data_IF_668493317117
#
_entry.id   IF_668493317117
#
_cell.length_a   1.000
_cell.length_b   1.000
_cell.length_c   1.000
_cell.angle_alpha   90.00
_cell.angle_beta   90.00
_cell.angle_gamma   90.00
#
_symmetry.space_group_name_H-M   'P 1'
#
loop_
_entity.id
_entity.type
_entity.pdbx_description
1 polymer ?
#
# COMPACT_ATOMS: atom_id res chain seq x y z
N UNK A 1 -25.27 -2.05 -5.65
CA UNK A 1 -24.57 -1.57 -6.86
C UNK A 1 -24.46 -0.27 -6.93
N UNK A 2 -25.40 0.82 -6.16
CA UNK A 2 -25.42 2.13 -5.82
C UNK A 2 -23.72 3.01 -5.13
N UNK A 3 -23.25 1.83 -4.24
CA UNK A 3 -22.18 2.10 -3.48
C UNK A 3 -20.79 2.41 -4.28
N UNK A 4 -20.95 1.17 -5.34
CA UNK A 4 -19.58 1.47 -6.21
C UNK A 4 -19.37 2.29 -7.33
N UNK A 5 -21.00 3.39 -7.43
CA UNK A 5 -20.46 4.32 -8.24
C UNK A 5 -20.15 5.38 -7.55
N UNK A 6 -20.76 5.46 -6.29
CA UNK A 6 -19.83 7.00 -4.82
C UNK A 6 -18.89 6.81 -5.14
N UNK A 7 -18.03 5.71 -4.94
CA UNK A 7 -16.78 5.54 -4.50
C UNK A 7 -15.96 5.69 -5.52
N UNK A 8 -16.16 5.18 -6.71
CA UNK A 8 -15.61 5.78 -8.23
C UNK A 8 -15.99 7.60 -8.87
N UNK A 9 -16.92 7.86 -8.21
CA UNK A 9 -17.19 8.85 -8.32
C UNK A 9 -16.26 10.13 -7.50
N UNK A 10 -16.06 9.62 -6.36
CA UNK A 10 -15.11 9.92 -5.10
C UNK A 10 -13.73 9.91 -5.74
N UNK A 11 -13.18 9.09 -6.11
CA UNK A 11 -12.19 8.38 -6.46
C UNK A 11 -11.28 9.56 -8.14
N UNK A 12 -12.56 9.48 -8.78
CA UNK A 12 -11.98 10.54 -9.90
C UNK A 12 -12.18 12.12 -9.39
N UNK A 13 -13.17 12.41 -8.87
CA UNK A 13 -12.72 13.65 -8.06
C UNK A 13 -11.39 14.02 -7.19
N UNK A 14 -11.28 13.29 -6.47
CA UNK A 14 -9.93 13.44 -5.78
C UNK A 14 -8.69 13.04 -7.09
N UNK A 15 -9.00 12.73 -8.19
CA UNK A 15 -7.81 12.54 -8.82
C UNK A 15 -7.67 13.99 -10.23
N UNK A 16 -8.81 14.58 -10.27
CA UNK A 16 -9.21 15.64 -10.97
C UNK A 16 -8.99 16.97 -10.06
N UNK A 17 -8.62 16.53 -8.77
CA UNK A 17 -8.67 17.53 -7.46
C UNK A 17 -6.92 17.76 -7.39
N UNK A 18 -6.14 16.46 -7.35
CA UNK A 18 -4.98 16.63 -7.68
C UNK A 18 -4.32 16.95 -8.83
N UNK A 19 -5.04 16.80 -10.39
CA UNK A 19 -4.37 16.62 -11.45
C UNK A 19 -4.43 18.66 -11.66
N UNK A 20 -5.32 19.53 -11.19
CA UNK A 20 -6.01 20.67 -10.94
C UNK A 20 -4.71 21.43 -10.59
N UNK A 21 -4.49 20.94 -9.21
CA UNK A 21 -3.32 21.57 -8.14
C UNK A 21 -1.98 21.18 -8.98
N UNK A 22 -1.58 20.09 -9.54
CA UNK A 22 -0.34 19.95 -10.45
C UNK A 22 -0.15 20.83 -11.86
N UNK A 23 -1.47 20.81 -12.20
CA UNK A 23 -1.39 21.74 -14.05
C UNK A 23 -1.26 23.07 -13.32
N UNK A 24 -1.59 23.45 -12.24
CA UNK A 24 -1.65 25.33 -11.92
C UNK A 24 -0.37 25.48 -11.60
N UNK A 25 0.08 24.46 -10.72
CA UNK A 25 1.62 24.42 -10.37
C UNK A 25 3.05 24.44 -11.09
N UNK A 26 2.30 23.43 -11.92
CA UNK A 26 3.44 23.84 -13.89
C UNK A 26 2.93 24.88 -14.40
N UNK A 27 1.84 25.67 -14.84
CA UNK A 27 1.80 26.60 -15.61
C UNK A 27 1.77 28.01 -15.17
N UNK A 28 1.69 28.23 -13.35
CA UNK A 28 1.43 29.22 -12.65
C UNK A 28 2.78 30.09 -13.12
N UNK A 29 3.85 29.67 -13.43
CA UNK A 29 4.74 30.38 -13.52
C UNK A 29 4.66 31.23 -15.15
N UNK A 30 4.01 30.93 -16.02
CA UNK A 30 3.29 32.04 -17.13
C UNK A 30 2.16 32.63 -16.94
N UNK A 31 1.50 33.16 -15.10
CA UNK A 31 0.89 34.18 -15.58
C UNK A 31 -0.69 33.47 -14.92
N UNK A 32 -1.46 34.27 -14.68
CA UNK A 32 -2.62 33.85 -13.75
C UNK A 32 -3.42 33.04 -15.26
N UNK A 33 -3.45 33.33 -16.39
CA UNK A 33 -4.51 32.26 -17.43
C UNK A 33 -4.25 30.98 -17.32
N UNK A 34 -2.71 31.13 -17.45
CA UNK A 34 -1.76 30.33 -17.87
C UNK A 34 -1.96 28.97 -16.78
N UNK A 35 -2.16 29.66 -15.57
CA UNK A 35 -2.41 28.72 -14.59
C UNK A 35 -3.66 28.25 -13.96
N UNK A 36 -4.55 28.94 -14.51
CA UNK A 36 -6.28 28.35 -14.52
C UNK A 36 -6.21 27.05 -15.72
N UNK A 37 -5.64 27.61 -17.08
CA UNK A 37 -5.53 26.81 -18.43
C UNK A 37 -5.51 25.25 -18.12
N UNK A 38 -4.00 25.43 -17.10
CA UNK A 38 -3.23 24.67 -16.41
C UNK A 38 -3.82 23.59 -15.43
N UNK A 39 -4.59 24.32 -14.59
CA UNK A 39 -5.66 23.94 -13.65
C UNK A 39 -6.81 22.85 -14.25
N UNK A 40 -7.52 23.35 -15.04
CA UNK A 40 -8.87 22.59 -16.29
C UNK A 40 -7.86 21.68 -16.54
N UNK A 41 -6.56 21.54 -17.76
CA UNK A 41 -6.45 20.42 -18.41
C UNK A 41 -5.82 19.42 -17.45
N UNK A 42 -4.74 19.90 -16.27
CA UNK A 42 -4.53 18.83 -15.14
C UNK A 42 -5.68 18.05 -14.64
N UNK A 43 -6.94 18.66 -14.47
CA UNK A 43 -7.85 18.18 -13.87
C UNK A 43 -8.52 17.43 -14.53
N UNK A 44 -9.16 17.74 -15.95
CA UNK A 44 -9.47 16.82 -16.73
C UNK A 44 -8.64 15.73 -17.36
N UNK A 45 -7.52 16.22 -17.65
CA UNK A 45 -6.39 14.62 -18.05
C UNK A 45 -6.57 13.39 -16.41
N UNK A 46 -5.72 14.44 -15.46
CA UNK A 46 -6.07 13.41 -14.45
C UNK A 46 -7.28 12.53 -13.92
N UNK A 47 -8.47 13.22 -14.18
CA UNK A 47 -9.49 12.62 -13.71
C UNK A 47 -9.80 11.37 -15.01
N UNK A 48 -9.62 12.16 -16.05
CA UNK A 48 -9.96 11.01 -17.43
C UNK A 48 -9.09 9.83 -17.08
N UNK A 49 -7.59 10.14 -16.60
CA UNK A 49 -7.12 9.26 -16.61
C UNK A 49 -7.39 8.07 -15.25
N UNK A 50 -8.14 8.59 -14.46
CA UNK A 50 -8.70 7.90 -13.10
C UNK A 50 -9.54 7.00 -13.57
N UNK A 51 -10.41 7.64 -14.13
CA UNK A 51 -11.76 7.20 -14.94
C UNK A 51 -11.58 6.15 -16.21
N UNK A 52 -10.29 5.97 -16.55
CA UNK A 52 -9.93 4.77 -17.69
C UNK A 52 -9.76 3.89 -16.65
N UNK A 53 -8.63 3.88 -15.54
CA UNK A 53 -8.08 3.06 -15.26
C UNK A 53 -8.93 2.40 -13.92
N UNK A 54 -10.69 3.15 -13.62
CA UNK A 54 -11.20 2.64 -12.94
C UNK A 54 -12.38 1.73 -13.93
N UNK A 55 -12.18 1.81 -14.90
CA UNK A 55 -12.98 1.33 -15.92
C UNK A 55 -12.35 -0.27 -16.62
N UNK A 56 -11.36 -0.10 -16.61
CA UNK A 56 -10.22 -1.38 -16.73
C UNK A 56 -9.94 -2.47 -15.76
N UNK A 57 -9.86 -1.75 -14.40
CA UNK A 57 -9.60 -2.18 -13.61
C UNK A 57 -10.30 -3.32 -12.79
N UNK A 58 -10.14 -4.72 -12.88
CA UNK A 58 -10.90 -5.80 -12.13
C UNK A 58 -11.01 -5.98 -10.80
N UNK A 59 -12.25 -6.24 -10.66
CA UNK A 59 -11.93 -6.36 -8.89
C UNK A 59 -10.91 -7.15 -8.06
N UNK A 60 -10.36 -6.39 -7.23
CA UNK A 60 -9.01 -6.90 -6.38
C UNK A 60 -7.92 -6.39 -6.58
N UNK A 61 -7.76 -6.09 -7.67
CA UNK A 61 -6.57 -5.96 -8.84
C UNK A 61 -5.84 -4.44 -8.61
N UNK A 62 -4.88 -4.34 -8.14
CA UNK A 62 -3.83 -3.12 -7.98
C UNK A 62 -3.59 -1.87 -9.16
N UNK A 63 -4.17 -0.57 -8.91
CA UNK A 63 -4.34 0.08 -10.25
C UNK A 63 -3.09 0.20 -11.31
N UNK A 64 -3.14 0.11 -12.49
CA UNK A 64 -2.85 -0.02 -13.91
C UNK A 64 -0.99 1.14 -13.22
N UNK A 65 0.01 0.74 -13.31
CA UNK A 65 0.72 1.47 -13.71
C UNK A 65 1.14 2.84 -14.08
N UNK A 66 0.40 2.84 -15.17
CA UNK A 66 0.79 4.46 -15.32
C UNK A 66 -0.19 5.13 -15.31
N UNK A 67 -1.71 5.01 -14.12
CA UNK A 67 -2.17 5.94 -13.19
C UNK A 67 -1.25 6.28 -12.20
N UNK A 68 -0.81 5.28 -11.43
CA UNK A 68 0.32 5.27 -10.32
C UNK A 68 1.13 6.59 -10.04
N UNK A 69 1.44 6.57 -12.05
CA UNK A 69 2.91 7.15 -12.12
C UNK A 69 2.40 8.53 -12.51
N UNK A 70 1.45 8.72 -13.31
CA UNK A 70 0.57 9.96 -13.44
C UNK A 70 -0.09 10.76 -12.17
N UNK A 71 -0.42 10.00 -10.55
CA UNK A 71 -0.87 10.35 -9.60
C UNK A 71 0.39 10.71 -8.66
N UNK A 72 1.85 10.10 -8.60
CA UNK A 72 2.54 10.31 -8.30
C UNK A 72 3.05 11.57 -8.66
N UNK A 73 3.77 11.64 -9.90
CA UNK A 73 3.53 12.76 -10.57
C UNK A 73 3.12 14.23 -10.11
N UNK A 74 1.71 14.32 -10.43
CA UNK A 74 0.64 15.14 -9.79
C UNK A 74 1.62 15.58 -8.45
N UNK A 75 1.33 14.79 -7.14
CA UNK A 75 1.64 14.92 -6.09
C UNK A 75 3.12 15.46 -6.18
N UNK A 76 4.05 14.97 -6.76
CA UNK A 76 5.18 15.62 -6.67
C UNK A 76 5.64 17.10 -7.29
N UNK A 77 4.72 17.36 -8.58
CA UNK A 77 4.67 18.90 -9.14
C UNK A 77 3.66 19.77 -7.92
N UNK A 78 3.11 19.33 -7.46
CA UNK A 78 2.26 20.13 -6.17
C UNK A 78 3.21 20.67 -5.18
N UNK A 79 3.99 19.39 -5.07
CA UNK A 79 4.89 19.59 -3.61
C UNK A 79 6.25 20.31 -3.82
N UNK A 80 6.60 20.00 -5.05
CA UNK A 80 7.77 20.76 -5.54
C UNK A 80 7.39 22.36 -5.85
N UNK A 81 6.43 23.04 -6.40
CA UNK A 81 5.78 24.33 -6.19
C UNK A 81 5.48 24.75 -4.89
N UNK A 82 5.31 24.05 -3.52
CA UNK A 82 5.19 24.23 -2.57
C UNK A 82 6.51 24.94 -1.62
N UNK A 83 7.61 23.58 -1.80
CA UNK A 83 8.91 23.85 -1.74
C UNK A 83 9.39 24.62 -1.99
N UNK A 84 9.72 24.58 -3.61
CA UNK A 84 9.98 26.34 -4.11
C UNK A 84 9.68 27.38 -3.80
N UNK A 85 8.74 27.54 -3.50
CA UNK A 85 7.74 28.49 -2.85
C UNK A 85 8.61 28.96 -1.40
N UNK A 86 8.52 28.24 -0.57
CA UNK A 86 9.51 27.89 0.73
C UNK A 86 10.77 28.29 0.82
N UNK A 87 11.30 27.48 -0.39
CA UNK A 87 12.79 27.46 0.05
C UNK A 87 13.86 27.91 -0.90
N UNK A 88 13.19 28.47 -2.10
CA UNK A 88 14.03 29.05 -3.03
C UNK A 88 15.20 27.96 -3.79
N UNK A 89 14.53 26.88 -3.70
CA UNK A 89 15.85 26.13 -3.42
C UNK A 89 16.20 25.88 -5.42
N UNK A 90 17.16 26.04 -6.04
CA UNK A 90 17.42 25.58 -7.10
C UNK A 90 17.58 23.95 -7.93
N UNK A 91 17.42 23.96 -9.10
CA UNK A 91 16.58 22.70 -9.35
C UNK A 91 17.57 21.15 -9.58
N UNK A 92 18.58 21.66 -9.15
CA UNK A 92 19.46 20.22 -8.95
C UNK A 92 18.86 20.32 -7.46
N UNK A 93 19.31 20.92 -6.53
CA UNK A 93 18.66 20.41 -4.96
C UNK A 93 17.16 20.31 -5.10
N UNK A 94 15.96 20.47 -5.86
CA UNK A 94 14.90 20.44 -6.05
C UNK A 94 14.78 18.88 -6.43
N UNK A 95 15.41 18.15 -7.60
CA UNK A 95 15.36 17.29 -8.14
C UNK A 95 16.28 16.30 -7.17
N UNK A 96 17.54 16.58 -6.66
CA UNK A 96 18.15 15.64 -5.32
C UNK A 96 17.16 15.47 -4.64
N UNK A 97 16.31 16.47 -3.86
CA UNK A 97 15.47 15.56 -2.89
C UNK A 97 14.07 14.83 -3.62
N UNK A 98 13.44 15.38 -4.37
CA UNK A 98 12.28 14.59 -4.92
C UNK A 98 13.01 13.05 -5.26
N UNK A 99 13.91 13.01 -5.81
CA UNK A 99 14.67 11.58 -5.92
C UNK A 99 15.25 11.08 -4.86
N UNK A 100 15.69 12.02 -3.64
CA UNK A 100 16.08 10.86 -2.62
C UNK A 100 14.59 10.32 -1.77
N UNK A 101 13.51 11.19 -2.09
CA UNK A 101 12.34 10.55 -1.10
C UNK A 101 11.86 9.56 -1.66
N UNK A 102 11.43 9.46 -3.12
CA UNK A 102 10.98 8.58 -4.36
C UNK A 102 12.11 7.34 -4.49
N UNK A 103 13.15 7.39 -4.42
CA UNK A 103 13.92 6.55 -3.89
C UNK A 103 13.85 5.57 -2.58
N UNK A 104 13.73 6.87 -1.37
CA UNK A 104 13.56 5.68 -0.04
C UNK A 104 12.55 5.14 -0.25
N UNK A 105 11.56 5.53 -0.82
CA UNK A 105 10.25 4.66 -0.99
C UNK A 105 10.11 3.74 -1.60
N UNK A 106 11.16 3.35 -2.39
CA UNK A 106 11.34 1.65 -4.00
C UNK A 106 12.12 1.08 -2.78
N UNK A 107 12.00 0.69 -1.47
CA UNK A 107 12.32 -0.23 -0.80
C UNK A 107 14.07 -1.15 -1.00
N UNK A 108 14.33 -0.91 -2.42
CA UNK A 108 15.50 -2.35 -2.92
C UNK A 108 16.42 -1.40 -2.64
N UNK A 109 17.94 -1.39 -2.14
CA UNK A 109 18.60 -0.70 -1.73
C UNK A 109 19.05 0.28 -2.92
N UNK A 110 19.33 -0.37 -4.35
CA UNK A 110 19.45 -0.29 -5.41
C UNK A 110 18.66 1.10 -5.96
N UNK A 111 17.52 1.05 -5.69
CA UNK A 111 16.50 1.57 -5.97
C UNK A 111 16.75 2.87 -4.99
N UNK A 112 16.74 3.41 -3.77
CA UNK A 112 17.42 3.89 -2.97
C UNK A 112 18.33 5.04 -3.55
N UNK A 113 19.74 4.31 -4.06
CA UNK A 113 20.77 5.03 -4.09
C UNK A 113 20.40 5.64 -5.98
N UNK A 114 19.41 5.11 -6.65
CA UNK A 114 19.38 5.55 -7.89
C UNK A 114 19.04 6.82 -7.74
N UNK A 115 17.91 7.19 -6.41
CA UNK A 115 17.13 8.25 -6.47
C UNK A 115 17.63 9.64 -6.62
N UNK A 116 18.50 9.57 -5.35
CA UNK A 116 19.38 11.23 -5.20
C UNK A 116 20.29 10.94 -6.64
N UNK A 117 20.75 10.33 -7.39
CA UNK A 117 21.67 10.42 -8.98
C UNK A 117 20.69 10.96 -9.82
N UNK A 118 19.59 10.20 -9.91
CA UNK A 118 18.84 10.56 -11.26
C UNK A 118 18.38 11.73 -10.62
N UNK A 119 18.17 12.30 -9.81
CA UNK A 119 17.35 13.53 -9.52
C UNK A 119 18.07 14.48 -9.80
N UNK A 120 19.32 14.69 -9.08
CA UNK A 120 20.33 15.34 -9.26
C UNK A 120 20.75 15.56 -11.07
N UNK A 121 20.79 14.82 -11.76
CA UNK A 121 20.97 14.84 -13.20
C UNK A 121 19.58 15.30 -14.30
N UNK A 122 18.66 15.01 -13.81
CA UNK A 122 17.00 15.63 -14.32
C UNK A 122 17.48 17.00 -13.63
N UNK A 123 17.98 17.77 -12.48
CA UNK A 123 17.82 18.92 -12.03
C UNK A 123 18.62 19.51 -12.64
N UNK A 124 20.01 19.29 -12.88
CA UNK A 124 21.04 19.55 -13.95
C UNK A 124 20.47 19.81 -15.26
N UNK A 125 20.05 18.69 -15.77
CA UNK A 125 19.85 19.03 -17.32
C UNK A 125 17.83 19.82 -17.65
N UNK A 126 17.27 20.12 -16.59
CA UNK A 126 16.44 21.09 -16.35
C UNK A 126 17.03 22.42 -15.49
N UNK A 127 17.93 22.37 -15.82
CA UNK A 127 18.56 24.07 -15.36
C UNK A 127 17.49 25.55 -15.83
N UNK A 128 17.26 26.40 -15.07
CA UNK A 128 16.50 27.71 -15.55
C UNK A 128 14.84 27.07 -15.25
N UNK A 129 14.42 25.60 -15.12
CA UNK A 129 13.00 25.89 -14.96
C UNK A 129 12.45 25.46 -13.89
N UNK A 130 11.07 25.85 -13.64
CA UNK A 130 10.61 26.14 -12.31
C UNK A 130 10.48 24.96 -11.12
N UNK A 131 10.72 24.82 -10.07
CA UNK A 131 10.74 23.59 -8.82
C UNK A 131 9.21 22.94 -9.43
N UNK A 132 8.37 23.21 -9.72
CA UNK A 132 7.46 21.88 -9.80
C UNK A 132 7.83 20.95 -10.67
N UNK A 133 8.12 22.03 -11.94
CA UNK A 133 8.18 21.00 -13.25
C UNK A 133 9.61 19.80 -12.87
N UNK A 134 10.61 20.57 -12.08
CA UNK A 134 12.01 19.59 -12.12
C UNK A 134 11.46 18.68 -10.97
N UNK A 135 10.89 18.62 -10.21
CA UNK A 135 10.04 17.66 -8.88
C UNK A 135 9.56 16.32 -9.80
N UNK A 136 8.15 17.23 -11.03
CA UNK A 136 7.69 16.50 -11.48
C UNK A 136 8.19 15.60 -12.66
N UNK A 137 8.98 16.21 -13.32
CA UNK A 137 10.13 15.44 -14.53
C UNK A 137 11.07 13.73 -13.36
N UNK A 138 11.26 14.25 -12.35
CA UNK A 138 12.18 13.49 -11.11
C UNK A 138 11.56 12.55 -11.10
N UNK A 139 10.03 12.83 -10.49
CA UNK A 139 9.01 11.45 -10.49
C UNK A 139 9.15 10.74 -11.21
N UNK A 140 8.27 11.12 -12.37
CA UNK A 140 8.12 10.52 -13.46
C UNK A 140 9.20 9.72 -14.08
N UNK A 141 10.46 10.09 -14.41
CA UNK A 141 11.72 9.65 -14.93
C UNK A 141 12.10 8.44 -13.89
N UNK A 142 12.03 8.86 -12.62
CA UNK A 142 12.82 7.75 -11.35
C UNK A 142 11.77 6.74 -12.07
N UNK A 143 9.90 6.93 -12.00
CA UNK A 143 9.42 5.71 -11.84
C UNK A 143 9.35 4.91 -13.19
N UNK A 144 9.41 5.46 -14.53
CA UNK A 144 9.36 4.91 -15.26
C UNK A 144 10.71 3.85 -15.71
N UNK A 145 11.98 4.66 -15.17
CA UNK A 145 13.02 4.24 -15.29
C UNK A 145 12.96 2.98 -14.42
N UNK A 146 12.68 3.13 -13.08
CA UNK A 146 12.41 1.78 -11.89
C UNK A 146 11.57 0.68 -13.08
N UNK A 147 10.54 1.01 -13.21
CA UNK A 147 9.58 -0.08 -13.98
C UNK A 147 10.03 -0.80 -15.17
N UNK A 148 11.37 -0.05 -15.70
CA UNK A 148 11.56 -1.12 -17.13
C UNK A 148 12.82 -1.27 -16.18
N UNK A 149 13.95 -0.77 -15.53
CA UNK A 149 15.03 -1.60 -14.71
C UNK A 149 14.83 -3.04 -13.68
N UNK A 150 13.94 -2.71 -12.85
CA UNK A 150 13.72 -3.31 -11.93
C UNK A 150 11.83 -3.98 -12.01
N UNK A 151 11.45 -4.64 -13.49
CA UNK A 151 10.88 -5.19 -13.50
C UNK A 151 10.80 -6.56 -12.71
N UNK A 152 11.90 -7.34 -12.50
CA UNK A 152 11.81 -8.69 -12.04
C UNK A 152 11.55 -9.00 -10.63
N UNK A 153 10.55 -9.59 -9.85
CA UNK A 153 9.91 -10.04 -8.40
C UNK A 153 11.44 -10.38 -7.58
N UNK A 154 12.19 -9.35 -7.05
CA UNK A 154 12.90 -9.76 -5.83
C UNK A 154 12.76 -10.29 -4.82
N UNK A 155 11.36 -10.84 -4.45
CA UNK A 155 11.02 -11.66 -3.56
C UNK A 155 10.48 -12.69 -4.69
N UNK A 156 10.95 -13.85 -4.93
CA UNK A 156 10.49 -15.06 -4.82
C UNK A 156 9.82 -15.54 -3.74
N UNK A 157 8.24 -15.47 -3.63
CA UNK A 157 7.68 -16.81 -2.79
C UNK A 157 8.02 -17.83 -2.94
N UNK A 158 9.13 -18.09 -2.72
CA UNK A 158 9.99 -19.67 -2.23
C UNK A 158 8.67 -20.62 -1.32
N UNK A 159 7.32 -20.70 -2.15
CA UNK A 159 6.68 -21.88 -1.96
C UNK A 159 7.44 -22.86 -1.58
N UNK A 160 8.31 -23.20 -0.30
CA UNK A 160 8.71 -24.37 -0.57
C UNK A 160 7.59 -25.74 0.06
N UNK A 161 7.35 -26.59 -0.46
CA UNK A 161 6.31 -27.42 0.04
C UNK A 161 6.89 -28.44 1.06
N UNK A 162 5.83 -27.68 2.27
CA UNK A 162 6.18 -28.47 3.68
C UNK A 162 5.03 -29.14 3.86
N UNK A 163 5.42 -30.34 4.78
CA UNK A 163 4.18 -31.63 5.05
C UNK A 163 3.39 -30.36 5.90
N UNK A 164 2.28 -30.78 5.77
CA UNK A 164 1.44 -30.12 6.52
C UNK A 164 1.29 -30.51 8.37
N UNK A 165 1.56 -31.66 8.62
CA UNK A 165 2.25 -31.67 9.69
C UNK A 165 3.52 -30.39 10.43
N UNK A 166 3.99 -30.26 9.69
CA UNK A 166 5.27 -29.30 10.41
C UNK A 166 4.82 -27.92 9.93
N UNK A 167 3.22 -27.42 9.51
CA UNK A 167 2.98 -26.46 9.52
C UNK A 167 2.20 -25.82 10.76
N UNK A 168 2.66 -24.65 11.47
CA UNK A 168 2.29 -24.26 12.69
C UNK A 168 0.56 -23.84 12.13
N UNK A 169 0.30 -23.58 11.25
CA UNK A 169 -0.68 -23.27 11.02
C UNK A 169 -1.47 -23.84 9.88
N UNK A 170 -2.78 -23.97 9.97
CA UNK A 170 -2.95 -24.91 7.93
C UNK A 170 -4.02 -23.60 8.26
N UNK A 171 -4.16 -22.87 7.11
CA UNK A 171 -5.30 -22.39 6.50
C UNK A 171 -6.18 -23.71 5.80
N UNK A 172 -7.49 -23.61 6.27
CA UNK A 172 -8.41 -24.38 5.62
C UNK A 172 -8.89 -24.40 4.19
N UNK A 173 -8.95 -22.99 3.90
CA UNK A 173 -9.27 -22.65 2.58
C UNK A 173 -7.54 -22.54 1.84
N UNK A 174 -7.76 -23.25 0.58
CA UNK A 174 -6.82 -23.37 -0.82
C UNK A 174 -7.31 -21.82 -1.24
N UNK A 175 -6.10 -21.47 -1.40
CA UNK A 175 -6.77 -20.26 -2.31
C UNK A 175 -6.74 -20.44 -4.07
N UNK A 176 -7.70 -20.51 -4.30
CA UNK A 176 -8.02 -20.57 -5.52
C UNK A 176 -7.78 -19.32 -6.37
N UNK A 177 -7.49 -18.51 -6.14
CA UNK A 177 -6.62 -16.88 -6.93
C UNK A 177 -5.19 -17.44 -6.22
N UNK A 178 -4.54 -16.42 -7.19
CA UNK A 178 -3.22 -15.22 -6.67
C UNK A 178 -3.84 -14.48 -5.70
N UNK A 179 -4.66 -14.06 -5.82
CA UNK A 179 -4.90 -13.15 -4.31
C UNK A 179 -5.97 -13.43 -3.52
N UNK A 180 -5.60 -13.03 -2.42
CA UNK A 180 -5.78 -13.32 -1.02
C UNK A 180 -6.44 -12.24 -0.91
N UNK A 181 -7.85 -12.51 -0.79
CA UNK A 181 -8.50 -10.87 -0.60
C UNK A 181 -9.94 -11.08 0.52
N UNK A 182 -10.72 -9.97 0.78
CA UNK A 182 -11.93 -9.93 1.27
C UNK A 182 -12.76 -11.38 1.16
N UNK A 183 -12.97 -11.72 -0.20
CA UNK A 183 -13.43 -12.86 -0.53
C UNK A 183 -13.39 -14.47 -0.22
N UNK A 184 -11.83 -13.99 -0.30
CA UNK A 184 -11.63 -15.18 0.78
C UNK A 184 -12.03 -15.40 2.15
N UNK A 185 -11.55 -14.25 3.09
CA UNK A 185 -12.05 -14.32 4.07
C UNK A 185 -13.37 -14.94 4.39
N UNK A 186 -14.37 -14.29 3.52
CA UNK A 186 -15.66 -14.78 3.45
C UNK A 186 -15.81 -16.25 3.31
N UNK A 187 -15.42 -16.75 2.34
CA UNK A 187 -15.43 -18.66 1.89
C UNK A 187 -14.57 -18.92 2.79
N UNK A 188 -13.72 -18.42 3.59
CA UNK A 188 -13.11 -19.21 4.82
C UNK A 188 -14.22 -19.15 6.00
N UNK A 189 -14.44 -18.01 6.34
CA UNK A 189 -15.96 -17.81 7.27
C UNK A 189 -16.84 -19.08 6.78
N UNK A 190 -17.39 -19.06 5.74
CA UNK A 190 -18.77 -20.00 5.55
C UNK A 190 -18.00 -21.45 5.64
N UNK A 191 -16.73 -21.36 5.32
CA UNK A 191 -16.68 -23.28 5.37
C UNK A 191 -16.16 -23.45 6.96
N UNK A 192 -15.62 -22.68 7.80
CA UNK A 192 -15.71 -23.29 9.14
C UNK A 192 -17.04 -22.92 9.99
N UNK A 193 -18.37 -22.50 8.99
CA UNK A 193 -19.36 -22.08 9.98
C UNK A 193 -19.47 -20.61 10.67
N UNK A 194 -18.49 -19.70 10.13
CA UNK A 194 -18.70 -18.19 10.62
C UNK A 194 -19.20 -17.70 10.16
N UNK A 195 -19.63 -16.64 10.17
CA UNK A 195 -20.17 -15.25 9.67
C UNK A 195 -19.16 -14.20 9.12
N UNK A 196 -19.12 -13.80 8.02
CA UNK A 196 -18.65 -12.70 6.86
C UNK A 196 -19.18 -11.46 7.40
N UNK A 197 -18.86 -10.35 8.47
CA UNK A 197 -19.25 -8.94 8.25
C UNK A 197 -18.56 -8.19 7.62
N UNK A 198 -18.74 -7.52 6.45
CA UNK A 198 -17.85 -6.39 5.57
C UNK A 198 -17.27 -5.21 6.55
N UNK A 199 -16.90 -5.22 6.75
CA UNK A 199 -16.30 -3.40 7.84
C UNK A 199 -17.14 -3.67 8.86
N UNK A 200 -16.71 -4.16 10.08
CA UNK A 200 -17.05 -4.62 11.11
C UNK A 200 -16.83 -3.76 11.80
N UNK A 201 -17.84 -3.20 12.43
CA UNK A 201 -16.92 -1.32 12.92
C UNK A 201 -16.46 -1.92 14.53
N UNK A 202 -16.78 -3.28 14.47
CA UNK A 202 -15.65 -3.72 16.04
C UNK A 202 -15.01 -3.83 16.10
N UNK A 203 -14.20 -4.27 14.32
CA UNK A 203 -12.79 -4.58 13.65
C UNK A 203 -11.81 -3.29 13.40
N UNK A 204 -10.58 -2.78 13.76
CA UNK A 204 -9.98 -2.00 13.47
C UNK A 204 -8.58 -2.40 14.10
N UNK A 205 -7.60 -1.81 13.47
CA UNK A 205 -6.46 -1.69 13.66
C UNK A 205 -6.04 -1.02 14.80
N UNK A 206 -5.79 -1.79 16.00
CA UNK A 206 -5.22 -0.77 16.93
C UNK A 206 -3.95 -0.12 17.21
N UNK A 207 -3.35 1.09 17.93
CA UNK A 207 -1.84 1.34 18.13
C UNK A 207 -1.08 0.71 18.53
N UNK A 208 -2.03 -0.27 19.90
CA UNK A 208 -1.31 -1.26 20.55
C UNK A 208 -2.43 -2.03 21.13
N UNK A 209 -1.66 -3.45 21.48
CA UNK A 209 -2.38 -4.06 21.94
C UNK A 209 -2.60 -3.70 23.77
N UNK A 210 -2.18 -2.92 24.41
CA UNK A 210 -3.03 -2.49 25.59
C UNK A 210 -4.22 -1.60 25.46
N UNK A 211 -4.35 -1.60 23.75
CA UNK A 211 -5.96 -0.89 23.06
C UNK A 211 -7.22 -2.24 23.83
N UNK A 212 -6.35 -3.10 23.56
CA UNK A 212 -7.30 -4.14 23.46
C UNK A 212 -7.61 -4.89 25.34
N UNK A 213 -6.79 -4.48 25.97
CA UNK A 213 -7.18 -4.62 27.33
C UNK A 213 -8.49 -4.56 27.79
N UNK A 214 -8.82 -5.87 28.49
CA UNK A 214 -10.30 -6.30 28.85
C UNK A 214 -10.46 -7.35 29.53
N UNK A 215 -11.59 -7.85 30.32
CA UNK A 215 -11.87 -8.92 30.97
C UNK A 215 -11.58 -10.07 30.15
N UNK A 216 -11.44 -10.04 28.69
CA UNK A 216 -11.41 -11.87 28.44
C UNK A 216 -9.94 -11.64 27.59
N UNK A 217 -8.84 -10.67 27.67
CA UNK A 217 -8.18 -10.06 26.86
C UNK A 217 -6.70 -9.72 27.60
N UNK A 218 -6.04 -10.43 28.43
CA UNK A 218 -4.76 -9.62 29.18
C UNK A 218 -3.52 -9.09 27.96
N UNK A 219 -3.25 -8.09 27.69
CA UNK A 219 -1.63 -8.12 27.01
C UNK A 219 -0.60 -8.29 27.34
N UNK A 220 -0.40 -8.39 28.47
CA UNK A 220 0.81 -8.51 29.50
C UNK A 220 0.93 -10.32 29.21
N UNK A 221 -0.51 -11.10 28.97
CA UNK A 221 0.08 -12.38 28.69
C UNK A 221 0.38 -12.24 27.16
N UNK A 222 0.75 -11.79 26.42
CA UNK A 222 0.85 -11.74 24.90
C UNK A 222 2.67 -11.62 25.00
N UNK A 223 3.56 -13.46 25.26
CA UNK A 223 4.88 -12.95 24.96
C UNK A 223 5.15 -12.73 23.50
N UNK A 224 5.53 -11.30 23.14
CA UNK A 224 6.30 -11.57 21.53
C UNK A 224 7.50 -10.58 21.80
N UNK A 225 8.78 -10.90 21.78
CA UNK A 225 9.55 -9.81 21.51
C UNK A 225 9.69 -9.09 20.25
N UNK A 226 10.11 -7.60 20.73
CA UNK A 226 10.22 -6.60 19.55
C UNK A 226 10.75 -6.93 18.09
N UNK A 227 10.09 -7.67 17.40
CA UNK A 227 10.77 -8.31 15.97
C UNK A 227 9.58 -9.43 15.54
N UNK A 228 8.70 -9.40 15.33
CA UNK A 228 8.07 -10.09 14.16
C UNK A 228 7.66 -12.54 14.66
N UNK A 229 7.42 -12.33 16.03
CA UNK A 229 6.74 -13.39 16.17
C UNK A 229 5.35 -13.39 15.70
N UNK A 230 4.94 -14.40 15.39
CA UNK A 230 3.49 -15.35 15.22
C UNK A 230 2.92 -15.23 16.39
N UNK A 231 1.69 -14.88 16.39
CA UNK A 231 0.54 -14.99 17.76
C UNK A 231 0.45 -16.53 17.98
N UNK A 232 1.05 -17.12 19.00
CA UNK A 232 0.21 -18.45 19.35
C UNK A 232 -0.70 -18.11 20.18
N UNK A 233 -2.07 -17.88 20.09
CA UNK A 233 -3.28 -17.77 20.69
C UNK A 233 -3.34 -19.00 20.77
N UNK A 234 -2.60 -20.29 21.83
CA UNK A 234 -3.71 -21.32 22.30
C UNK A 234 -5.14 -21.68 22.86
N UNK A 235 -5.98 -21.51 21.80
CA UNK A 235 -7.23 -21.82 21.91
C UNK A 235 -7.34 -23.24 21.33
N UNK A 236 -7.48 -24.20 21.73
CA UNK A 236 -7.33 -25.68 21.38
C UNK A 236 -8.50 -25.39 20.89
N UNK A 237 -9.01 -26.02 19.16
CA UNK A 237 -10.11 -25.92 18.32
C UNK A 237 -10.88 -26.79 19.44
N UNK A 238 -12.63 -26.69 19.63
CA UNK A 238 -13.14 -27.41 19.95
C UNK A 238 -13.36 -28.70 19.72
N UNK A 239 -13.11 -30.05 19.59
CA UNK A 239 -13.16 -31.13 19.59
C UNK A 239 -14.54 -31.26 17.93
N UNK A 240 -15.29 -30.30 18.26
CA UNK A 240 -16.28 -30.56 17.00
C UNK A 240 -15.45 -30.21 15.46
N UNK A 241 -14.74 -28.66 16.09
CA UNK A 241 -14.14 -28.06 14.77
C UNK A 241 -12.89 -28.78 14.45
N UNK A 242 -12.48 -29.45 15.00
CA UNK A 242 -11.02 -30.60 15.04
C UNK A 242 -11.47 -31.85 13.55
N UNK A 243 -12.71 -32.11 14.01
CA UNK A 243 -12.99 -33.76 12.95
C UNK A 243 -13.61 -32.77 12.08
N UNK A 244 -14.21 -32.01 11.73
CA UNK A 244 -14.40 -31.07 10.55
C UNK A 244 -13.36 -30.86 9.76
N UNK A 245 -12.30 -29.99 10.10
CA UNK A 245 -10.88 -29.98 10.07
C UNK A 245 -10.16 -31.03 9.24
N UNK A 246 -10.13 -32.32 9.84
CA UNK A 246 -9.94 -33.59 9.59
C UNK A 246 -10.53 -34.22 8.85
N UNK A 247 -11.79 -34.03 8.49
CA UNK A 247 -12.87 -34.77 7.44
C UNK A 247 -12.56 -34.05 6.09
N UNK A 248 -12.61 -32.73 6.15
CA UNK A 248 -12.37 -31.60 4.88
C UNK A 248 -10.59 -32.06 4.34
N UNK A 249 -10.16 -32.02 5.20
CA UNK A 249 -8.29 -32.87 4.40
C UNK A 249 -8.28 -34.14 4.02
N UNK A 250 -8.93 -35.07 4.73
CA UNK A 250 -9.15 -36.51 4.40
C UNK A 250 -10.58 -36.90 2.92
N UNK A 251 -11.09 -36.30 2.99
CA UNK A 251 -12.04 -36.19 1.57
C UNK A 251 -11.55 -35.45 0.65
N UNK A 252 -10.87 -34.62 0.81
CA UNK A 252 -10.75 -33.52 -0.74
C UNK A 252 -12.11 -32.75 -0.32
N UNK A 253 -11.81 -31.02 -0.44
CA UNK A 253 -13.01 -30.34 -0.71
C UNK A 253 -13.79 -30.47 -2.08
N UNK A 254 -15.55 -30.98 -1.88
CA UNK A 254 -15.99 -31.71 -2.98
C UNK A 254 -16.02 -30.25 -4.00
N UNK A 255 -15.51 -30.61 -4.95
CA UNK A 255 -16.03 -29.54 -6.50
C UNK A 255 -17.06 -28.75 -6.40
N UNK A 256 -17.28 -27.89 -5.99
CA UNK A 256 -18.60 -26.81 -6.23
C UNK A 256 -18.90 -26.64 -7.21
N UNK A 257 -19.56 -26.85 -8.35
CA UNK A 257 -19.78 -27.12 -9.74
C UNK A 257 -19.84 -25.13 -9.88
N UNK A 258 -19.24 -25.40 -11.50
CA UNK A 258 -19.72 -23.85 -11.39
C UNK A 258 -20.54 -23.49 -12.06
N UNK A 259 -21.81 -22.57 -11.07
CA UNK A 259 -22.48 -21.79 -11.20
C UNK A 259 -22.36 -21.06 -12.41
N UNK A 260 -22.55 -21.24 -13.35
CA UNK A 260 -23.12 -20.14 -14.64
C UNK A 260 -23.86 -19.41 -14.25
N UNK A 261 -22.99 -18.08 -15.33
CA UNK A 261 -23.81 -16.88 -14.80
C UNK A 261 -25.67 -16.65 -15.26
N UNK A 262 -26.40 -15.98 -14.11
CA UNK A 262 -27.81 -16.19 -14.46
C UNK A 262 -27.35 -14.68 -13.38
N UNK A 263 -28.21 -13.58 -14.33
CA UNK A 263 -28.65 -12.35 -13.54
C UNK A 263 -29.24 -12.17 -12.67
N UNK A 264 -28.98 -11.86 -11.19
CA UNK A 264 -29.97 -11.30 -10.37
C UNK A 264 -30.86 -10.09 -10.19
N UNK A 265 -31.90 -10.42 -11.21
CA UNK A 265 -32.71 -9.23 -11.05
C UNK A 265 -34.16 -9.56 -10.39
N UNK A 266 -34.82 -8.18 -9.73
CA UNK A 266 -35.89 -8.32 -9.11
C UNK A 266 -35.79 -8.51 -7.48
N UNK A 267 -35.84 -7.79 -6.54
CA UNK A 267 -37.49 -8.30 -5.69
C UNK A 267 -36.60 -7.56 -4.07
N UNK A 268 -36.85 -6.89 -3.67
CA UNK A 268 -37.44 -6.88 -2.37
C UNK A 268 -37.08 -4.99 -2.00
N UNK A 269 -38.47 -4.45 -1.69
CA UNK A 269 -38.65 -3.42 -1.10
C UNK A 269 -38.77 -3.87 0.31
N UNK A 270 -38.28 -3.50 1.31
CA UNK A 270 -38.56 -3.00 2.73
C UNK A 270 -38.36 -1.83 2.89
N UNK A 271 -39.76 -0.97 3.09
CA UNK A 271 -39.55 0.54 3.43
C UNK A 271 -38.84 0.53 5.08
N UNK A 272 -38.50 1.18 5.39
CA UNK A 272 -38.22 1.96 6.68
C UNK A 272 -37.60 3.50 6.80
N UNK A 273 -38.38 4.59 7.56
CA UNK A 273 -38.44 5.96 7.43
C UNK A 273 -37.34 6.95 7.71
N UNK A 274 -37.41 8.00 7.00
CA UNK A 274 -36.37 9.30 7.57
C UNK A 274 -37.11 10.12 8.68
N UNK A 275 -35.93 10.00 9.68
CA UNK A 275 -36.16 10.81 10.85
C UNK A 275 -35.43 10.38 11.77
N UNK A 276 -34.53 11.28 12.96
CA UNK A 276 -34.46 12.63 12.56
C UNK A 276 -33.49 13.31 13.79
N UNK A 277 -33.03 14.58 13.69
CA UNK A 277 -32.60 15.04 14.94
C UNK A 277 -31.48 14.65 16.13
N UNK A 278 -29.88 15.24 15.87
CA UNK A 278 -29.75 16.51 16.47
C UNK A 278 -29.39 16.03 18.21
N UNK A 279 -28.45 16.46 18.70
CA UNK A 279 -28.48 16.15 20.30
C UNK A 279 -26.36 16.16 20.46
N UNK A 280 -26.00 17.05 21.24
CA UNK A 280 -24.71 18.10 21.38
C UNK A 280 -23.95 16.81 22.13
N UNK A 281 -22.59 17.14 22.09
CA UNK A 281 -21.32 16.89 23.45
C UNK A 281 -20.35 17.68 22.60
N UNK A 282 -19.94 18.84 23.87
CA UNK A 282 -19.35 19.47 23.70
C UNK A 282 -17.48 19.03 23.96
N UNK A 283 -16.67 19.91 24.17
CA UNK A 283 -15.22 19.21 23.75
C UNK A 283 -14.27 19.19 25.36
N UNK A 284 -13.45 17.86 25.11
CA UNK A 284 -12.66 18.08 26.17
C UNK A 284 -11.37 18.64 25.73
N UNK A 285 -10.78 19.41 26.48
CA UNK A 285 -8.97 19.84 26.25
C UNK A 285 -8.75 18.98 27.57
N UNK A 286 -7.31 18.53 26.76
CA UNK A 286 -6.20 18.11 27.63
C UNK A 286 -4.72 18.90 27.26
N UNK A 287 -4.92 20.01 28.28
CA UNK A 287 -3.59 20.35 27.92
C UNK A 287 -2.10 19.10 28.55
N UNK A 288 -1.17 18.91 27.82
CA UNK A 288 0.10 18.62 28.60
C UNK A 288 1.35 18.86 27.84
N UNK A 289 1.85 20.07 28.54
CA UNK A 289 2.88 20.32 28.52
C UNK A 289 3.69 19.53 29.56
N UNK A 290 4.87 19.42 29.00
CA UNK A 290 6.06 18.81 30.10
C UNK A 290 6.97 18.06 29.76
N UNK A 291 8.30 18.19 29.29
CA UNK A 291 9.37 16.93 29.93
C UNK A 291 10.47 16.31 28.79
N UNK A 292 11.03 17.54 28.89
CA UNK A 292 13.08 17.03 28.18
C UNK A 292 13.31 16.59 28.91
N UNK A 293 14.07 15.14 28.71
CA UNK A 293 14.89 13.89 29.69
C UNK A 293 15.82 13.58 28.44
N UNK A 294 17.16 14.12 28.90
CA UNK A 294 18.09 13.39 27.84
C UNK A 294 18.80 12.04 28.68
N UNK A 295 19.62 12.09 27.92
CA UNK A 295 20.88 10.35 28.81
C UNK A 295 20.55 9.16 28.74
N UNK A 296 20.23 7.75 27.76
CA UNK A 296 21.36 7.29 28.43
C UNK A 296 21.70 6.32 26.84
N UNK A 297 23.23 6.26 27.39
CA UNK A 297 23.97 5.72 26.38
C UNK A 297 24.29 3.98 26.37
N UNK A 298 23.56 3.50 24.93
CA UNK A 298 24.07 1.89 25.17
C UNK A 298 25.25 1.90 24.28
N UNK A 299 26.61 1.35 24.79
CA UNK A 299 27.65 0.74 24.05
C UNK A 299 26.52 -0.23 22.96
N UNK A 300 27.33 -0.62 21.52
CA UNK A 300 27.28 -1.70 21.07
C UNK A 300 28.69 -2.02 20.51
N UNK A 301 28.50 -3.10 21.10
CA UNK A 301 29.47 -4.35 21.36
C UNK A 301 30.10 -5.08 19.46
N UNK A 302 31.35 -4.77 19.37
CA UNK A 302 31.52 -4.99 18.39
C UNK A 302 32.20 -6.48 17.77
N UNK A 303 30.97 -7.57 17.54
CA UNK A 303 31.20 -8.80 16.88
C UNK A 303 30.45 -9.58 15.55
N UNK A 304 30.63 -8.99 14.77
CA UNK A 304 30.24 -8.90 13.49
C UNK A 304 31.36 -8.38 12.25
N UNK A 305 32.53 -8.52 12.72
CA UNK A 305 33.44 -8.59 11.20
C UNK A 305 34.39 -9.52 11.07
N UNK A 306 34.30 -10.70 10.62
CA UNK A 306 35.30 -11.44 10.10
C UNK A 306 34.24 -12.80 9.45
N UNK A 307 34.00 -12.43 8.00
CA UNK A 307 33.96 -13.83 8.03
C UNK A 307 33.50 -13.11 5.85
N UNK A 308 34.58 -12.51 5.25
CA UNK A 308 33.96 -12.73 3.92
C UNK A 308 35.42 -12.08 3.02
N UNK A 309 36.26 -12.94 2.71
CA UNK A 309 37.59 -13.18 2.06
C UNK A 309 37.53 -14.49 1.71
N UNK A 310 37.58 -15.07 1.00
CA UNK A 310 37.83 -16.56 0.34
C UNK A 310 37.22 -16.24 -0.80
N UNK A 311 37.97 -15.86 -1.86
CA UNK A 311 38.65 -15.83 -2.88
C UNK A 311 37.77 -16.85 -4.17
N UNK A 312 37.64 -16.42 -5.48
CA UNK A 312 37.26 -16.89 -6.47
C UNK A 312 38.14 -16.33 -7.52
N UNK A 313 38.90 -17.16 -7.76
CA UNK A 313 40.12 -17.57 -9.02
C UNK A 313 39.80 -19.31 -9.03
N UNK A 314 39.63 -19.27 -10.14
CA UNK A 314 39.68 -21.20 -10.33
C UNK A 314 37.99 -21.51 -10.61
N UNK A 315 37.61 -21.57 -12.12
CA UNK A 315 37.51 -22.53 -12.64
C UNK A 315 37.13 -21.90 -14.50
N UNK A 316 38.29 -21.72 -15.08
CA UNK A 316 38.17 -22.06 -17.08
C UNK A 316 38.27 -23.36 -16.98
N UNK A 317 38.07 -23.82 -18.15
CA UNK A 317 38.25 -25.18 -18.95
C UNK A 317 36.35 -25.83 -18.56
N UNK A 318 35.66 -26.60 -19.56
CA UNK A 318 35.83 -27.04 -21.24
C UNK A 318 34.16 -27.44 -21.46
N UNK A 319 34.59 -27.04 -22.50
CA UNK A 319 33.33 -27.14 -23.20
C UNK A 319 33.72 -27.85 -24.69
N UNK A 320 33.45 -29.05 -24.75
CA UNK A 320 33.94 -29.63 -25.99
C UNK A 320 33.52 -29.50 -27.61
N UNK A 321 33.56 -29.98 -28.40
CA UNK A 321 32.76 -29.70 -29.93
C UNK A 321 31.65 -29.85 -30.28
#
# INVERSE_FOLDING_TARGET
MTEDRSQRRRQIGSAAVLGGLAGAALAGHRGRRAGWAGALAGAAGLGAAEAVARARQRPGRIPPLWSRIASGTAVAASLGWAGGRLTGAGPVLVGTASGTVTGALGVRPQKVAMGPVLGAAVGRGLAGRPAPVVAAATVLTYRALSALVFRDEQVSLLAERVPAEELPFVVPLEARSRYVGTGYVRDLAEAIGGTYTADASDVGIVASLDELAGPEFDPAGVDGPAGAGVLRAHHPLHPRHRSAVAAVGAAGLPAVPDAGGAPAGAGQRADQPAGGAAGHAQPDRHDHAGGLGRDRGARVDPVVRRHRRADLRGDLHHVPA
#
